data_IF_135213357252
#
_entry.id   IF_135213357252
#
_cell.length_a   1.000
_cell.length_b   1.000
_cell.length_c   1.000
_cell.angle_alpha   90.00
_cell.angle_beta   90.00
_cell.angle_gamma   90.00
#
_symmetry.space_group_name_H-M   'P 1'
#
loop_
_entity.id
_entity.type
_entity.pdbx_description
1 polymer ?
#
# COMPACT_ATOMS: atom_id res chain seq x y z
N UNK A 1 2.60 6.09 13.43
CA UNK A 1 1.85 6.57 12.48
C UNK A 1 2.93 6.92 11.80
N UNK A 2 3.62 6.61 10.54
CA UNK A 2 4.76 6.53 9.87
C UNK A 2 4.05 8.17 8.35
N UNK A 3 3.24 8.83 9.49
CA UNK A 3 2.85 10.25 8.51
C UNK A 3 4.00 10.67 7.78
N UNK A 4 3.82 10.67 6.26
CA UNK A 4 5.16 11.26 5.93
C UNK A 4 6.72 10.73 6.34
N UNK A 5 6.68 10.37 5.54
CA UNK A 5 8.29 9.32 5.52
C UNK A 5 9.03 8.01 5.34
N UNK A 6 7.95 7.44 4.77
CA UNK A 6 7.86 5.93 4.12
C UNK A 6 9.04 5.53 3.17
N UNK A 7 9.12 6.41 1.94
CA UNK A 7 10.42 6.53 1.13
C UNK A 7 11.60 6.98 2.08
N UNK A 8 11.91 7.95 3.09
CA UNK A 8 12.91 7.83 3.61
C UNK A 8 13.17 6.85 4.34
N UNK A 9 12.29 6.13 5.40
CA UNK A 9 12.17 4.86 5.95
C UNK A 9 12.76 3.74 4.89
N UNK A 10 12.64 3.62 4.29
CA UNK A 10 13.08 2.41 2.90
C UNK A 10 14.56 3.07 2.37
N UNK A 11 15.07 3.80 2.32
CA UNK A 11 16.41 4.39 2.56
C UNK A 11 17.21 4.32 3.40
N UNK A 12 17.01 4.44 4.26
CA UNK A 12 17.48 4.01 5.50
C UNK A 12 17.46 2.35 5.88
N UNK A 13 16.74 1.76 5.90
CA UNK A 13 16.30 0.38 5.94
C UNK A 13 17.60 -0.24 5.26
N UNK A 14 17.18 0.20 3.82
CA UNK A 14 17.75 -0.58 2.18
C UNK A 14 19.72 -0.19 3.29
N UNK A 15 20.22 0.86 3.45
CA UNK A 15 21.35 1.14 3.70
C UNK A 15 21.89 0.47 5.12
N UNK A 16 21.12 0.08 5.61
CA UNK A 16 21.50 -1.28 6.90
C UNK A 16 21.55 -2.03 6.33
N UNK A 17 20.57 -2.83 5.63
CA UNK A 17 20.63 -4.43 5.70
C UNK A 17 20.53 -4.97 4.12
N UNK A 18 20.48 -3.92 3.28
CA UNK A 18 21.34 -4.12 1.38
C UNK A 18 19.96 -4.72 0.84
N UNK A 19 18.64 -5.06 1.68
CA UNK A 19 17.47 -5.47 0.74
C UNK A 19 16.23 -4.94 1.76
N UNK A 20 15.07 -4.99 0.87
CA UNK A 20 14.00 -4.62 1.80
C UNK A 20 12.67 -6.45 1.64
N UNK A 21 12.33 -6.95 2.63
CA UNK A 21 11.16 -7.72 2.45
C UNK A 21 9.95 -6.92 2.65
N UNK A 22 9.16 -7.13 1.87
CA UNK A 22 7.32 -6.41 1.59
C UNK A 22 6.45 -7.56 1.75
N UNK A 23 5.33 -7.35 2.08
CA UNK A 23 4.48 -8.60 2.45
C UNK A 23 3.44 -7.79 1.73
N UNK A 24 2.60 -8.40 0.49
CA UNK A 24 1.24 -7.73 0.32
C UNK A 24 0.45 -8.86 0.36
N UNK A 25 -0.57 -8.08 1.17
CA UNK A 25 -2.02 -8.27 1.45
C UNK A 25 -3.27 -7.90 0.81
N UNK A 26 -4.49 -8.85 0.57
CA UNK A 26 -5.48 -8.74 -0.56
C UNK A 26 -6.77 -8.67 0.04
N UNK A 27 -6.92 -7.64 0.57
CA UNK A 27 -8.04 -7.45 1.63
C UNK A 27 -9.42 -8.07 0.68
N UNK A 28 -9.64 -8.08 -0.40
CA UNK A 28 -10.79 -9.01 -1.54
C UNK A 28 -10.59 -10.64 -0.65
N UNK A 29 -9.10 -11.12 -0.26
CA UNK A 29 -9.45 -12.54 0.12
C UNK A 29 -8.98 -12.54 1.60
N UNK A 30 -8.21 -11.77 2.57
CA UNK A 30 -7.74 -11.68 3.24
C UNK A 30 -7.98 -10.35 4.27
N UNK A 31 -9.54 -9.99 4.22
CA UNK A 31 -10.15 -8.91 4.82
C UNK A 31 -9.93 -9.09 6.56
N UNK A 32 -10.28 -7.85 6.88
CA UNK A 32 -9.88 -7.90 8.41
C UNK A 32 -8.93 -8.78 9.33
N UNK A 33 -9.64 -9.67 10.28
CA UNK A 33 -8.43 -10.20 11.16
C UNK A 33 -7.45 -11.17 10.25
N UNK A 34 -8.19 -11.74 9.76
CA UNK A 34 -7.20 -12.97 8.43
C UNK A 34 -6.01 -12.13 8.32
N UNK A 35 -6.13 -11.16 7.66
CA UNK A 35 -5.15 -9.99 7.17
C UNK A 35 -4.44 -9.51 8.03
N UNK A 36 -4.59 -9.27 9.37
CA UNK A 36 -4.27 -8.56 10.24
C UNK A 36 -3.41 -9.64 11.21
N UNK A 37 -3.83 -11.00 11.21
CA UNK A 37 -3.15 -12.06 11.15
C UNK A 37 -1.77 -12.56 10.63
N UNK A 38 -1.73 -12.15 9.34
CA UNK A 38 -0.95 -12.67 8.37
C UNK A 38 0.21 -11.66 8.45
N UNK A 39 -0.31 -9.50 8.59
CA UNK A 39 0.34 -9.04 8.74
C UNK A 39 1.67 -9.18 9.92
N UNK A 40 0.92 -9.32 10.80
CA UNK A 40 1.74 -9.91 12.40
C UNK A 40 2.63 -10.55 11.88
N UNK A 41 2.37 -12.11 11.33
CA UNK A 41 3.04 -13.08 11.46
C UNK A 41 4.41 -12.44 9.99
N UNK A 42 3.82 -12.04 8.71
CA UNK A 42 5.41 -11.10 8.24
C UNK A 42 5.99 -10.06 8.92
N UNK A 43 5.54 -9.39 9.64
CA UNK A 43 6.04 -8.71 10.58
C UNK A 43 7.31 -9.46 11.53
N UNK A 44 6.56 -10.61 12.16
CA UNK A 44 7.15 -11.12 13.29
C UNK A 44 8.88 -11.71 12.62
N UNK A 45 8.34 -12.09 10.88
CA UNK A 45 9.65 -12.67 10.13
C UNK A 45 9.67 -12.02 9.28
N UNK A 46 10.58 -10.49 9.75
CA UNK A 46 11.30 -9.57 9.01
C UNK A 46 11.08 -8.70 7.82
N UNK A 47 9.51 -8.41 7.41
CA UNK A 47 9.21 -8.19 6.49
C UNK A 47 9.06 -6.26 7.28
N UNK A 48 10.07 -5.42 5.96
CA UNK A 48 9.99 -4.37 6.28
C UNK A 48 8.64 -3.20 6.00
N UNK A 49 7.80 -3.72 5.43
CA UNK A 49 6.32 -2.87 5.21
C UNK A 49 5.74 -4.13 4.99
N UNK A 50 4.31 -4.00 4.91
CA UNK A 50 3.16 -4.45 4.66
C UNK A 50 2.23 -3.81 3.77
N UNK A 51 2.05 -4.19 2.19
CA UNK A 51 1.25 -3.97 1.43
C UNK A 51 -0.22 -4.57 1.85
N UNK A 52 -0.68 -3.60 0.97
CA UNK A 52 -2.80 -3.43 0.96
C UNK A 52 -3.13 -3.02 -0.49
N UNK A 53 -3.65 -4.48 -1.28
CA UNK A 53 -4.25 -4.14 -2.24
C UNK A 53 -3.95 -5.08 -3.22
N UNK A 54 -3.84 -5.41 -4.28
CA UNK A 54 -3.61 -6.11 -5.78
C UNK A 54 -4.98 -6.76 -6.26
N UNK A 55 -6.39 -6.34 -5.84
CA UNK A 55 -7.19 -6.51 -5.80
C UNK A 55 -8.38 -5.32 -6.23
N UNK A 56 -9.26 -5.67 -7.36
CA UNK A 56 -10.34 -4.62 -7.61
C UNK A 56 -11.40 -4.47 -6.34
N UNK A 57 -11.51 -5.32 -5.88
CA UNK A 57 -12.18 -5.37 -4.74
C UNK A 57 -11.92 -4.69 -3.51
N UNK A 58 -10.61 -4.28 -3.57
CA UNK A 58 -9.71 -3.97 -2.15
C UNK A 58 -10.14 -2.48 -2.20
N UNK A 59 -11.81 -2.08 -1.57
CA UNK A 59 -11.89 -0.24 -1.97
C UNK A 59 -13.03 -0.45 -0.29
N UNK A 60 -13.23 1.08 -0.38
CA UNK A 60 -14.34 1.05 0.63
C UNK A 60 -13.94 0.96 1.79
N UNK A 61 -15.23 0.46 2.56
CA UNK A 61 -15.25 -0.34 4.16
C UNK A 61 -14.47 -1.65 4.41
N UNK A 62 -14.13 -2.14 3.20
CA UNK A 62 -13.25 -3.64 3.63
C UNK A 62 -12.05 -2.99 3.53
N UNK A 63 -11.48 -1.73 2.63
CA UNK A 63 -9.98 -1.80 2.99
C UNK A 63 -9.61 -0.94 4.28
N UNK A 64 -10.76 0.02 4.83
CA UNK A 64 -10.77 0.56 5.77
C UNK A 64 -10.23 0.13 7.39
N UNK A 65 -11.40 -1.05 6.98
CA UNK A 65 -11.31 -2.19 8.53
C UNK A 65 -9.74 -2.39 8.40
N UNK A 66 -9.42 -3.39 7.02
CA UNK A 66 -8.59 -4.20 7.14
C UNK A 66 -7.04 -3.66 7.30
N UNK A 67 -7.06 -2.06 6.90
CA UNK A 67 -5.83 -1.86 7.00
C UNK A 67 -6.13 -0.90 8.23
N UNK A 68 -6.84 -0.66 8.88
CA UNK A 68 -6.72 -0.29 10.71
C UNK A 68 -6.35 -1.51 11.31
N UNK A 69 -6.69 -2.78 11.10
CA UNK A 69 -6.36 -4.26 11.71
C UNK A 69 -5.24 -4.71 11.74
N UNK A 70 -4.32 -3.93 10.73
CA UNK A 70 -3.42 -4.98 9.96
C UNK A 70 -2.44 -3.55 10.56
N UNK A 71 -2.41 -2.39 10.65
CA UNK A 71 -2.03 -1.00 11.52
C UNK A 71 -1.72 -1.38 12.91
N UNK A 72 -3.29 -2.11 13.27
CA UNK A 72 -2.86 -2.09 14.56
C UNK A 72 -2.13 -3.48 15.17
N UNK A 73 -1.79 -4.54 14.63
CA UNK A 73 -1.42 -5.95 14.62
C UNK A 73 0.34 -5.44 14.36
N UNK A 74 0.65 -4.36 13.72
CA UNK A 74 2.23 -4.57 13.39
C UNK A 74 2.54 -3.25 14.41
N UNK A 75 1.82 -2.72 15.79
CA UNK A 75 2.06 -1.50 16.31
C UNK A 75 2.94 -0.22 15.88
N UNK A 76 2.10 0.04 14.65
CA UNK A 76 3.20 0.80 13.71
C UNK A 76 4.84 1.09 14.07
N UNK A 77 5.02 -0.27 14.30
CA UNK A 77 6.64 -0.61 13.89
C UNK A 77 7.19 -0.64 12.44
N UNK A 78 6.68 -0.51 11.62
CA UNK A 78 6.70 -0.92 10.43
C UNK A 78 5.29 -0.46 9.26
N UNK A 79 5.75 0.46 7.87
CA UNK A 79 4.83 1.49 7.17
C UNK A 79 3.38 0.17 6.76
N UNK A 80 2.61 0.79 6.57
CA UNK A 80 1.43 0.39 5.85
C UNK A 80 1.00 0.81 4.77
N UNK A 81 1.41 0.50 3.55
CA UNK A 81 1.65 1.25 1.86
C UNK A 81 0.67 -0.06 1.16
N UNK A 82 -0.37 1.31 0.53
CA UNK A 82 -1.62 0.92 -0.61
C UNK A 82 -0.54 0.51 -1.64
N UNK A 83 -1.23 -0.44 -2.08
CA UNK A 83 -0.63 -1.14 -3.54
C UNK A 83 -2.38 -1.20 -4.25
N UNK A 84 -2.93 0.09 -4.84
CA UNK A 84 -4.05 0.10 -5.21
C UNK A 84 -4.01 -0.54 -6.90
N UNK A 85 -5.24 -1.52 -7.13
CA UNK A 85 -5.67 -2.30 -7.70
C UNK A 85 -6.19 -1.09 -9.20
N UNK A 86 -7.33 -0.31 -8.65
CA UNK A 86 -8.30 0.55 -8.81
C UNK A 86 -8.32 2.03 -8.25
N UNK A 87 -8.95 3.01 -9.11
CA UNK A 87 -9.23 4.36 -8.31
C UNK A 87 -9.50 4.04 -7.09
N UNK A 88 -10.36 3.10 -6.95
CA UNK A 88 -11.35 2.85 -5.25
C UNK A 88 -10.37 2.24 -4.10
N UNK A 89 -8.68 1.89 -4.52
CA UNK A 89 -7.99 1.35 -3.40
C UNK A 89 -7.49 2.08 -2.52
N UNK A 90 -7.88 3.69 -2.15
CA UNK A 90 -7.48 4.70 -1.84
C UNK A 90 -8.13 4.73 -0.24
N UNK A 91 -7.12 4.63 0.68
CA UNK A 91 -7.51 5.08 1.96
C UNK A 91 -6.90 6.15 2.92
N UNK A 92 -7.08 6.79 4.00
CA UNK A 92 -6.54 7.62 4.52
C UNK A 92 -6.06 7.07 6.16
N UNK A 93 -6.25 5.39 6.16
CA UNK A 93 -5.61 4.79 6.98
C UNK A 93 -4.48 4.76 7.09
N UNK A 94 -3.73 4.39 5.83
CA UNK A 94 -2.46 3.95 5.51
C UNK A 94 -1.97 5.23 5.74
N UNK A 95 -0.24 4.48 5.53
CA UNK A 95 0.85 5.37 5.45
C UNK A 95 1.18 6.34 4.15
N UNK A 96 1.25 5.30 3.33
CA UNK A 96 1.44 5.65 2.26
C UNK A 96 0.93 4.72 0.83
N UNK A 97 0.72 5.83 -0.54
CA UNK A 97 0.12 5.02 -1.28
C UNK A 97 1.56 5.09 -2.67
N UNK A 98 1.87 3.50 -3.41
CA UNK A 98 2.20 3.78 -4.43
C UNK A 98 1.02 4.00 -5.24
N UNK A 99 1.64 5.65 -6.12
CA UNK A 99 1.06 5.59 -7.21
C UNK A 99 1.67 5.76 -8.23
N UNK A 100 0.76 4.19 -8.77
CA UNK A 100 1.64 3.90 -10.26
C UNK A 100 1.14 4.03 -11.54
N UNK A 101 1.76 4.00 -12.47
CA UNK A 101 1.57 4.10 -13.45
C UNK A 101 2.41 2.86 -14.25
N UNK A 102 0.68 2.39 -14.97
CA UNK A 102 1.74 0.92 -15.79
C UNK A 102 1.73 1.44 -17.35
N UNK A 103 3.84 1.55 -17.24
CA UNK A 103 4.31 2.38 -18.22
C UNK A 103 4.27 1.10 -20.00
N UNK A 104 4.30 0.04 -19.59
CA UNK A 104 3.71 -0.74 -20.87
C UNK A 104 2.33 -1.26 -20.88
N UNK A 105 1.32 -0.55 -20.10
CA UNK A 105 0.02 -0.75 -20.84
C UNK A 105 0.01 -0.36 -22.05
N UNK A 106 -1.22 -1.00 -22.81
CA UNK A 106 -1.64 -0.20 -24.29
C UNK A 106 -2.72 -0.11 -24.25
N UNK A 107 -3.51 0.34 -22.97
CA UNK A 107 -4.64 1.23 -22.97
C UNK A 107 -4.05 2.43 -21.63
N UNK A 108 -4.55 3.58 -22.40
CA UNK A 108 -4.25 5.20 -21.77
C UNK A 108 -4.92 4.91 -20.52
N UNK A 109 -6.13 4.25 -20.30
CA UNK A 109 -6.64 4.16 -18.63
C UNK A 109 -5.50 3.53 -17.37
N UNK A 110 -4.61 2.79 -18.08
CA UNK A 110 -4.14 2.56 -16.79
C UNK A 110 -2.51 3.47 -16.95
N UNK A 111 -2.11 4.19 -17.95
CA UNK A 111 -1.26 4.95 -18.08
C UNK A 111 -1.33 6.35 -17.14
N UNK A 112 -2.70 6.86 -17.63
CA UNK A 112 -2.65 8.53 -16.69
C UNK A 112 -4.60 8.48 -15.93
N UNK A 113 -5.57 7.86 -16.94
CA UNK A 113 -6.98 7.89 -16.70
C UNK A 113 -7.06 7.56 -15.50
N UNK A 114 -6.91 6.23 -14.74
CA UNK A 114 -7.06 6.16 -13.57
C UNK A 114 -6.61 6.94 -12.79
N UNK A 115 -5.03 7.54 -12.63
CA UNK A 115 -4.42 8.32 -11.72
C UNK A 115 -4.71 9.37 -11.37
N UNK A 116 -5.55 9.87 -12.83
CA UNK A 116 -6.29 11.65 -12.77
C UNK A 116 -7.51 11.40 -12.27
N UNK A 117 -7.91 10.34 -12.02
CA UNK A 117 -9.19 10.14 -10.83
C UNK A 117 -9.39 9.67 -9.62
N UNK A 118 -8.17 8.94 -9.20
CA UNK A 118 -7.71 8.88 -7.95
C UNK A 118 -7.12 10.34 -7.28
N UNK A 119 -6.35 10.98 -8.38
CA UNK A 119 -5.66 12.31 -7.69
C UNK A 119 -6.36 12.88 -6.58
N UNK A 120 -7.58 13.41 -6.83
CA UNK A 120 -8.34 14.08 -6.00
C UNK A 120 -8.65 13.58 -4.57
N UNK A 121 -9.09 12.59 -4.66
CA UNK A 121 -8.89 11.45 -3.37
C UNK A 121 -7.90 10.83 -2.67
N UNK A 122 -6.78 11.09 -3.07
CA UNK A 122 -5.19 10.61 -2.95
C UNK A 122 -5.11 12.17 -1.83
N UNK A 123 -5.36 13.44 -2.68
CA UNK A 123 -4.86 14.48 -1.82
C UNK A 123 -5.68 14.80 -1.02
N UNK A 124 -6.89 14.04 -0.69
CA UNK A 124 -7.95 14.32 0.71
C UNK A 124 -7.65 13.30 1.64
N UNK A 125 -6.82 12.34 1.08
CA UNK A 125 -6.37 10.92 2.28
C UNK A 125 -5.11 11.46 3.35
N UNK A 126 -4.44 12.49 2.35
CA UNK A 126 -3.48 13.27 3.26
C UNK A 126 -2.74 11.88 3.40
N UNK A 127 -2.16 10.98 2.61
CA UNK A 127 -1.19 10.12 3.02
C UNK A 127 0.34 10.50 1.75
N UNK A 128 0.90 9.80 2.28
CA UNK A 128 2.10 10.31 1.32
C UNK A 128 2.57 9.36 -0.13
N UNK A 129 2.30 10.07 -1.10
CA UNK A 129 2.56 9.39 -2.57
C UNK A 129 3.76 9.54 -2.73
N UNK A 130 3.85 7.74 -3.25
CA UNK A 130 4.96 7.37 -3.46
C UNK A 130 4.92 7.34 -4.93
N UNK A 131 5.96 8.13 -5.89
CA UNK A 131 5.92 8.27 -7.16
C UNK A 131 6.25 6.35 -7.68
N UNK A 132 5.14 5.66 -8.68
CA UNK A 132 6.11 4.39 -8.78
C UNK A 132 5.65 4.29 -10.53
N UNK A 133 6.63 3.76 -11.51
CA UNK A 133 6.28 3.02 -12.38
C UNK A 133 6.27 1.39 -12.07
N UNK A 134 4.94 1.22 -13.03
CA UNK A 134 5.00 -0.30 -12.89
C UNK A 134 5.08 -1.26 -14.27
N UNK A 135 5.86 -1.71 -14.84
CA UNK A 135 6.38 -2.34 -15.31
C UNK A 135 6.11 -4.11 -15.61
N UNK A 136 5.22 -4.61 -16.16
CA UNK A 136 4.72 -6.60 -16.30
C UNK A 136 6.09 -6.53 -17.84
N UNK A 137 6.05 -7.75 -16.98
CA UNK A 137 7.69 -8.24 -17.55
C UNK A 137 7.30 -9.81 -17.95
#
# INVERSE_FOLDING_TARGET
>A
MFRKGVEKYYREKLGEQGALLFSLIDPDKLSGEPGAKVARASYENGADAILVGGSIGAQGTVLDETVKKIRDAVSNDIPVVLYPGSPGGVTKYADAIYFMQMLNSRDVYWLSTAQIQAAPVVARANIEVIPTTYVVI
#
